data_IF_108254926973
#
_entry.id   IF_108254926973
#
_cell.length_a   1.000
_cell.length_b   1.000
_cell.length_c   1.000
_cell.angle_alpha   90.00
_cell.angle_beta   90.00
_cell.angle_gamma   90.00
#
_symmetry.space_group_name_H-M   'P 1'
#
loop_
_entity.id
_entity.type
_entity.pdbx_description
1 polymer ?
#
# COMPACT_ATOMS: atom_id res chain seq x y z
N UNK A 1 -1.91 -20.25 -13.16
CA UNK A 1 -1.46 -18.93 -13.58
C UNK A 1 -0.21 -18.33 -13.13
N UNK A 2 1.01 -18.04 -13.31
CA UNK A 2 2.28 -17.62 -12.95
C UNK A 2 1.63 -15.55 -11.83
N UNK A 3 1.97 -15.90 -10.56
CA UNK A 3 1.84 -14.74 -9.48
C UNK A 3 3.09 -13.88 -10.46
N UNK A 4 2.99 -13.04 -10.69
CA UNK A 4 4.58 -11.92 -11.13
C UNK A 4 4.11 -10.64 -9.67
N UNK A 5 6.03 -10.96 -8.97
CA UNK A 5 5.81 -10.07 -7.63
C UNK A 5 6.86 -9.10 -8.15
N UNK A 6 6.43 -7.44 -7.89
CA UNK A 6 7.41 -6.60 -7.59
C UNK A 6 7.48 -6.01 -6.09
N UNK A 7 8.70 -6.12 -6.01
CA UNK A 7 9.45 -5.70 -4.76
C UNK A 7 9.67 -4.06 -4.66
N UNK A 8 9.02 -3.32 -3.56
CA UNK A 8 8.89 -1.73 -3.21
C UNK A 8 9.31 -1.43 -2.52
N UNK A 9 10.26 -0.30 -2.67
CA UNK A 9 10.97 0.25 -1.22
C UNK A 9 11.11 2.13 -1.43
N UNK A 10 10.64 2.48 0.09
CA UNK A 10 10.82 4.02 -0.67
C UNK A 10 9.73 5.39 -0.14
N UNK A 11 10.66 6.46 -0.06
CA UNK A 11 8.89 7.18 0.05
C UNK A 11 7.83 7.10 -0.82
N UNK A 12 6.93 7.97 -0.32
CA UNK A 12 5.51 7.74 -1.07
C UNK A 12 5.73 8.38 -2.74
N UNK A 13 6.27 9.33 -2.68
CA UNK A 13 6.36 10.04 -3.79
C UNK A 13 7.29 9.04 -5.22
N UNK A 14 8.26 8.72 -4.58
CA UNK A 14 8.93 6.95 -5.19
C UNK A 14 8.18 6.31 -5.79
N UNK A 15 7.27 5.33 -4.86
CA UNK A 15 6.35 4.70 -4.93
C UNK A 15 5.31 5.03 -5.92
N UNK A 16 4.68 5.84 -5.65
CA UNK A 16 3.96 6.47 -7.00
C UNK A 16 4.58 6.90 -8.27
N UNK A 17 5.71 7.12 -8.10
CA UNK A 17 6.10 7.06 -9.74
C UNK A 17 6.55 5.70 -10.21
N UNK A 18 6.99 4.43 -9.46
CA UNK A 18 7.00 3.56 -9.82
C UNK A 18 6.08 2.67 -10.60
N UNK A 19 4.54 2.94 -9.70
CA UNK A 19 3.59 2.32 -9.91
C UNK A 19 3.07 3.08 -11.56
N UNK A 20 3.70 4.55 -11.83
CA UNK A 20 3.28 5.16 -12.86
C UNK A 20 4.13 4.74 -14.20
N UNK A 21 5.41 4.42 -13.86
CA UNK A 21 6.23 3.96 -14.72
C UNK A 21 6.21 2.65 -15.17
N UNK A 22 5.64 1.43 -14.20
CA UNK A 22 5.46 -0.01 -14.48
C UNK A 22 3.88 -0.16 -15.04
N UNK A 23 3.13 1.07 -15.79
CA UNK A 23 1.43 0.74 -16.12
C UNK A 23 1.24 -0.21 -16.84
N UNK A 24 2.66 -0.62 -17.80
CA UNK A 24 2.67 -1.47 -18.88
C UNK A 24 2.69 -2.94 -18.45
N UNK A 25 3.47 -3.27 -17.19
CA UNK A 25 3.91 -4.26 -16.57
C UNK A 25 3.16 -4.71 -15.80
N UNK A 26 1.98 -4.22 -15.06
CA UNK A 26 0.98 -4.78 -13.74
C UNK A 26 -0.07 -5.33 -14.56
N UNK A 27 -0.21 -6.05 -14.46
CA UNK A 27 -1.07 -6.97 -14.69
C UNK A 27 -2.72 -7.40 -13.40
N UNK A 28 -3.67 -7.75 -13.84
CA UNK A 28 -4.50 -8.01 -12.82
C UNK A 28 -3.69 -9.66 -11.99
N UNK A 29 -3.19 -9.96 -12.18
CA UNK A 29 -2.03 -11.11 -11.93
C UNK A 29 -0.80 -10.65 -10.95
N UNK A 30 -0.59 -9.32 -11.48
CA UNK A 30 0.81 -8.49 -10.21
C UNK A 30 -0.19 -8.11 -8.85
N UNK A 31 0.92 -8.74 -8.28
CA UNK A 31 0.97 -8.74 -6.65
C UNK A 31 2.54 -7.59 -6.41
N UNK A 32 1.99 -6.23 -5.75
CA UNK A 32 2.91 -5.20 -5.27
C UNK A 32 3.58 -5.37 -4.03
N UNK A 33 4.33 -5.93 -3.39
CA UNK A 33 4.53 -6.06 -1.96
C UNK A 33 6.14 -5.03 -1.20
N UNK A 34 5.91 -4.12 -0.64
CA UNK A 34 7.10 -4.01 0.38
C UNK A 34 6.59 -2.77 1.27
N UNK A 35 7.82 -2.53 1.92
CA UNK A 35 7.80 -1.37 2.54
C UNK A 35 7.53 0.21 1.93
N UNK A 36 6.72 0.41 2.00
CA UNK A 36 5.93 2.16 1.54
C UNK A 36 6.92 3.13 2.33
N UNK A 37 7.26 2.61 3.98
CA UNK A 37 7.50 3.54 4.59
C UNK A 37 6.19 4.74 4.91
N UNK A 38 5.29 5.05 4.71
CA UNK A 38 4.28 5.64 4.56
C UNK A 38 2.56 4.51 4.92
N UNK A 39 2.13 5.34 5.96
CA UNK A 39 0.71 4.40 6.15
C UNK A 39 -0.16 4.75 4.99
N UNK A 40 -0.82 3.71 4.56
CA UNK A 40 -2.11 4.27 3.22
C UNK A 40 -3.07 5.24 3.84
N UNK A 41 -3.66 4.22 4.70
CA UNK A 41 -4.89 4.42 5.57
C UNK A 41 -4.73 5.50 7.03
N UNK A 42 -5.51 6.04 7.83
CA UNK A 42 -5.51 6.62 8.98
C UNK A 42 -5.98 5.37 9.78
N UNK A 43 -5.70 4.33 9.53
CA UNK A 43 -6.10 2.96 10.68
C UNK A 43 -4.80 2.31 10.50
N UNK A 44 -3.61 3.05 9.57
CA UNK A 44 -2.45 2.45 9.92
C UNK A 44 -1.36 3.00 10.79
N UNK A 45 -2.11 4.19 11.05
CA UNK A 45 -1.14 4.63 12.62
C UNK A 45 -1.92 4.15 13.66
N UNK A 46 -1.34 4.26 15.10
CA UNK A 46 -2.22 3.90 16.27
C UNK A 46 -2.92 5.35 16.41
N UNK A 47 -2.26 6.33 15.81
CA UNK A 47 -3.01 7.24 16.57
C UNK A 47 -4.21 8.18 15.66
N UNK A 48 -4.32 7.29 14.64
CA UNK A 48 -5.50 7.43 13.57
C UNK A 48 -5.29 8.62 12.77
N UNK A 49 -4.57 9.46 12.85
CA UNK A 49 -4.11 10.74 11.96
C UNK A 49 -4.74 10.69 11.06
N UNK A 50 -5.07 11.33 10.07
CA UNK A 50 -5.37 11.75 8.88
C UNK A 50 -4.17 11.67 8.11
N UNK A 51 -3.95 11.14 6.70
CA UNK A 51 -2.84 10.51 6.21
C UNK A 51 -2.45 12.09 5.35
N UNK A 52 -1.38 12.39 4.79
CA UNK A 52 -0.73 13.45 4.33
C UNK A 52 -0.71 13.64 2.59
N UNK A 53 -0.77 14.85 2.31
CA UNK A 53 -1.12 15.02 0.47
C UNK A 53 -0.25 14.13 0.12
N UNK A 54 1.01 13.50 0.29
CA UNK A 54 1.51 12.93 -0.71
C UNK A 54 1.33 11.33 -0.80
N UNK A 55 0.85 11.21 0.60
CA UNK A 55 -0.17 9.33 0.48
C UNK A 55 -1.30 9.52 0.03
N UNK A 56 -1.57 10.65 -0.19
CA UNK A 56 -3.67 10.94 -1.22
C UNK A 56 -2.99 11.19 -2.48
N UNK A 57 -1.83 11.30 -2.83
CA UNK A 57 -1.42 11.18 -4.38
C UNK A 57 -1.36 10.14 -4.94
N UNK A 58 -0.36 8.96 -3.55
CA UNK A 58 -0.54 7.82 -4.06
C UNK A 58 -1.47 7.19 -3.79
N UNK A 59 -2.42 7.15 -3.02
CA UNK A 59 -3.71 6.43 -3.16
C UNK A 59 -4.12 6.58 -4.45
N UNK A 60 -4.50 8.06 -4.75
CA UNK A 60 -5.38 7.94 -6.27
C UNK A 60 -4.54 7.74 -7.20
N UNK A 61 -3.32 7.52 -7.27
CA UNK A 61 -2.44 7.06 -8.32
C UNK A 61 -3.09 5.17 -8.11
N UNK A 62 -3.23 4.53 -6.93
CA UNK A 62 -3.38 3.23 -6.65
C UNK A 62 -4.93 3.07 -7.59
N UNK A 63 -6.10 4.09 -7.18
CA UNK A 63 -7.61 3.69 -7.65
C UNK A 63 -7.81 3.80 -9.10
N UNK A 64 -6.39 4.97 -9.52
CA UNK A 64 -6.51 5.02 -10.94
C UNK A 64 -5.39 3.59 -11.57
N UNK A 65 -5.30 2.84 -10.98
CA UNK A 65 -4.79 1.54 -11.30
C UNK A 65 -5.32 0.36 -11.31
N UNK A 66 -6.56 0.98 -11.10
CA UNK A 66 -7.26 -0.56 -10.39
C UNK A 66 -7.01 -1.31 -9.01
N UNK A 67 -5.50 -0.75 -8.35
CA UNK A 67 -5.09 -1.47 -6.79
C UNK A 67 -6.01 -0.68 -5.96
N UNK A 68 -5.76 -1.97 -5.41
CA UNK A 68 -5.92 -2.29 -3.71
C UNK A 68 -5.24 -2.77 -2.66
N UNK A 69 -4.83 -2.44 -1.40
CA UNK A 69 -4.06 -2.65 -0.36
C UNK A 69 -4.73 -4.03 -0.26
N UNK A 70 -4.67 -5.63 -0.19
CA UNK A 70 -5.15 -6.22 0.18
C UNK A 70 -5.57 -6.45 1.40
N UNK A 71 -4.84 -6.25 2.44
CA UNK A 71 -5.03 -6.87 3.81
C UNK A 71 -5.97 -5.77 4.48
N UNK A 72 -5.79 -4.66 4.05
CA UNK A 72 -7.14 -3.63 4.05
C UNK A 72 -8.38 -3.79 3.92
N UNK A 73 -7.99 -4.09 2.97
CA UNK A 73 -9.70 -4.64 2.27
C UNK A 73 -10.43 -5.80 3.00
N UNK A 74 -9.60 -6.70 3.36
CA UNK A 74 -10.36 -8.23 4.16
C UNK A 74 -10.25 -7.32 5.89
N UNK A 75 -9.26 -6.73 6.24
CA UNK A 75 -9.16 -6.32 7.70
C UNK A 75 -9.04 -4.89 7.91
N UNK A 76 -10.54 -4.08 7.49
CA UNK A 76 -11.22 -2.90 7.29
C UNK A 76 -10.51 -1.67 8.84
N UNK A 77 -10.56 -2.39 9.83
CA UNK A 77 -10.99 -2.01 10.78
C UNK A 77 -9.38 -2.38 12.04
N UNK A 78 -9.07 -3.59 11.27
CA UNK A 78 -7.77 -4.23 12.22
C UNK A 78 -6.59 -2.94 12.66
N UNK A 79 -6.26 -3.60 13.97
CA UNK A 79 -5.18 -2.48 13.98
C UNK A 79 -3.71 -2.75 14.52
N UNK A 80 -3.15 -3.82 13.52
CA UNK A 80 -2.22 -4.36 13.66
C UNK A 80 -1.12 -3.29 12.85
N UNK A 81 0.28 -3.55 12.64
CA UNK A 81 0.99 -2.49 13.01
C UNK A 81 2.62 -3.37 12.69
N UNK A 82 3.88 -2.94 11.69
CA UNK A 82 4.65 -3.40 11.37
C UNK A 82 6.04 -2.74 11.50
N UNK A 83 5.87 -1.59 12.26
CA UNK A 83 6.91 -0.49 12.56
C UNK A 83 6.33 0.03 13.91
N UNK A 84 7.54 0.05 14.77
CA UNK A 84 7.26 1.34 15.98
C UNK A 84 8.60 2.35 16.06
N UNK A 85 8.25 3.25 16.06
CA UNK A 85 9.04 4.10 16.35
C UNK A 85 9.08 5.00 17.30
N UNK A 86 10.34 4.61 18.05
CA UNK A 86 10.79 4.98 19.78
C UNK A 86 11.10 6.39 19.72
N UNK A 87 11.32 7.21 18.68
CA UNK A 87 11.32 8.38 18.61
C UNK A 87 10.00 9.50 19.04
N UNK A 88 8.83 9.25 18.28
CA UNK A 88 7.37 9.45 18.63
C UNK A 88 6.46 8.26 19.44
N UNK A 89 7.21 7.15 20.04
CA UNK A 89 5.99 6.25 20.99
C UNK A 89 5.07 5.97 20.04
N UNK A 90 4.98 5.70 18.18
CA UNK A 90 4.10 5.45 17.66
C UNK A 90 4.53 4.21 16.60
N UNK A 91 2.84 3.01 16.81
CA UNK A 91 3.28 2.26 15.60
C UNK A 91 2.50 2.33 14.70
N UNK A 92 3.15 2.09 13.24
CA UNK A 92 2.73 2.07 11.39
C UNK A 92 2.27 0.42 11.48
N UNK A 93 1.78 0.69 10.49
CA UNK A 93 1.81 0.11 9.35
C UNK A 93 2.37 0.06 7.85
N UNK A 94 3.79 -0.05 7.94
CA UNK A 94 4.25 0.77 6.47
C UNK A 94 4.59 -0.35 5.13
N UNK A 95 4.60 -1.49 5.67
CA UNK A 95 4.20 -2.90 4.72
C UNK A 95 3.00 -3.26 4.14
N UNK A 96 2.82 -3.14 2.76
CA UNK A 96 1.67 -2.77 2.30
C UNK A 96 1.78 -4.05 1.22
N UNK A 97 0.57 -4.87 0.99
CA UNK A 97 0.08 -5.69 -0.02
C UNK A 97 -0.71 -4.94 -1.25
N UNK A 98 -0.70 -4.57 -2.25
CA UNK A 98 -1.17 -4.13 -3.53
C UNK A 98 -1.31 -5.42 -4.21
N UNK A 99 -2.54 -5.36 -4.98
CA UNK A 99 -3.33 -6.39 -5.65
C UNK A 99 -4.14 -5.69 -6.53
N UNK A 100 -4.41 -5.92 -8.18
CA UNK A 100 -5.76 -5.73 -8.80
C UNK A 100 -7.23 -6.09 -8.11
N UNK A 101 -8.45 -4.91 -8.03
CA UNK A 101 -9.27 -5.06 -7.64
C UNK A 101 -10.03 -6.66 -8.08
N UNK A 102 -9.81 -6.72 -9.51
CA UNK A 102 -10.33 -7.84 -9.93
C UNK A 102 -10.19 -9.15 -9.39
N UNK A 103 -8.49 -9.31 -9.16
CA UNK A 103 -8.45 -10.46 -8.29
C UNK A 103 -8.32 -10.56 -6.83
N UNK A 104 -9.18 -9.93 -6.19
CA UNK A 104 -9.56 -10.23 -4.90
C UNK A 104 -10.29 -11.10 -4.74
N UNK A 105 -10.72 -11.75 -4.97
CA UNK A 105 -11.28 -13.33 -5.27
C UNK A 105 -10.71 -14.52 -5.32
N UNK A 106 -9.22 -14.04 -5.41
CA UNK A 106 -8.49 -15.05 -5.86
C UNK A 106 -6.95 -15.41 -4.82
N UNK A 107 -7.65 -14.01 -4.02
CA UNK A 107 -6.73 -14.27 -2.41
C UNK A 107 -7.10 -15.07 -1.65
#
# INVERSE_FOLDING_TARGET
>A
TLLSKVFCSGPPQYIRLLLTTLKGEIDNNTIIVGDFNTPLTAMDRSTRQKINKETQALNDTQDQRDLTDIYRTFHPKAAEYTFFSSAHGIFFRIDHILGHRSSLGTF
#
